data_IF_795642374310
#
_entry.id   IF_795642374310
#
_cell.length_a   1.000
_cell.length_b   1.000
_cell.length_c   1.000
_cell.angle_alpha   90.00
_cell.angle_beta   90.00
_cell.angle_gamma   90.00
#
_symmetry.space_group_name_H-M   'P 1'
#
loop_
_entity.id
_entity.type
_entity.pdbx_description
1 polymer ?
#
# COMPACT_ATOMS: atom_id res chain seq x y z
N UNK A 1 -16.97 13.14 -5.11
CA UNK A 1 -16.72 13.17 -4.27
C UNK A 1 -15.30 12.89 -3.53
N UNK A 2 -14.87 13.79 -2.33
CA UNK A 2 -13.58 13.59 -1.78
C UNK A 2 -12.94 12.50 -0.94
N UNK A 3 -12.53 11.94 -1.57
CA UNK A 3 -11.75 10.79 -1.01
C UNK A 3 -11.18 10.62 0.46
N UNK A 4 -11.51 10.44 1.09
CA UNK A 4 -10.58 10.28 2.88
C UNK A 4 -9.05 9.80 2.25
N UNK A 5 -8.47 11.08 2.82
CA UNK A 5 -7.21 10.58 3.06
C UNK A 5 -6.66 10.59 4.09
N UNK A 6 -5.33 9.76 4.03
CA UNK A 6 -4.23 10.13 5.29
C UNK A 6 -3.09 10.15 5.34
N UNK A 7 -2.47 10.77 6.78
CA UNK A 7 -0.99 10.54 6.70
C UNK A 7 -0.73 10.48 8.07
N UNK A 8 0.74 9.35 7.40
CA UNK A 8 1.51 8.93 8.19
C UNK A 8 2.66 9.28 8.67
N UNK A 9 3.54 8.98 9.76
CA UNK A 9 5.11 8.94 9.63
C UNK A 9 5.44 8.24 10.04
N UNK A 10 6.67 7.51 9.33
CA UNK A 10 7.38 6.20 9.35
C UNK A 10 8.47 6.54 9.21
N UNK A 11 9.25 5.60 10.14
CA UNK A 11 10.89 4.97 10.19
C UNK A 11 11.20 4.26 8.89
N UNK A 12 12.26 4.42 8.42
CA UNK A 12 13.08 4.10 7.21
C UNK A 12 12.68 2.71 7.25
N UNK A 13 13.08 1.68 8.39
CA UNK A 13 12.49 0.76 8.54
C UNK A 13 10.75 0.49 7.98
N UNK A 14 10.30 0.89 8.54
CA UNK A 14 8.78 0.69 8.30
C UNK A 14 8.65 1.06 6.76
N UNK A 15 9.05 2.23 6.21
CA UNK A 15 9.02 2.23 4.75
C UNK A 15 9.13 1.00 4.23
N UNK A 16 10.14 0.42 4.77
CA UNK A 16 10.88 -0.72 3.54
C UNK A 16 9.57 -1.87 3.62
N UNK A 17 9.46 -1.94 5.12
CA UNK A 17 8.17 -3.09 5.02
C UNK A 17 7.41 -2.44 4.53
N UNK A 18 6.74 -1.67 4.47
CA UNK A 18 5.16 -1.79 4.02
C UNK A 18 5.70 -1.54 2.20
N UNK A 19 6.50 -1.23 1.53
CA UNK A 19 6.37 -1.24 0.24
C UNK A 19 6.85 -3.04 0.12
N UNK A 20 7.67 -3.82 1.01
CA UNK A 20 7.67 -5.04 0.75
C UNK A 20 6.37 -5.51 0.72
N UNK A 21 5.72 -5.17 1.91
CA UNK A 21 4.18 -5.78 1.87
C UNK A 21 3.30 -5.44 0.93
N UNK A 22 3.32 -4.53 0.06
CA UNK A 22 2.43 -4.03 -0.81
C UNK A 22 2.94 -5.03 -2.20
N UNK A 23 4.10 -5.13 -2.39
CA UNK A 23 4.25 -6.57 -3.33
C UNK A 23 3.96 -7.85 -3.12
N UNK A 24 4.28 -7.75 -2.11
CA UNK A 24 3.70 -9.12 -1.65
C UNK A 24 2.21 -8.84 -1.46
N UNK A 25 1.44 -8.23 -1.67
CA UNK A 25 -0.05 -8.20 -1.93
C UNK A 25 0.36 -8.31 -2.84
N UNK A 26 0.46 -7.69 -3.98
CA UNK A 26 0.38 -8.07 -5.74
C UNK A 26 0.80 -9.21 -5.64
N UNK A 27 1.71 -9.56 -5.51
CA UNK A 27 2.22 -11.41 -5.72
C UNK A 27 0.62 -12.41 -5.52
N UNK A 28 0.32 -12.11 -4.22
CA UNK A 28 -0.54 -13.26 -4.01
C UNK A 28 -2.00 -12.97 -4.55
N UNK A 29 -2.08 -14.76 -4.80
CA UNK A 29 -3.07 -14.83 -5.47
C UNK A 29 -4.76 -14.39 -4.31
N UNK A 30 -5.23 -13.97 -5.06
CA UNK A 30 -6.88 -13.46 -4.67
C UNK A 30 -7.30 -14.48 -3.64
N UNK A 31 -6.95 -15.90 -3.80
CA UNK A 31 -7.04 -17.01 -2.91
C UNK A 31 -6.65 -17.41 -1.61
N UNK A 32 -5.37 -16.77 -1.56
CA UNK A 32 -4.31 -16.67 -0.76
C UNK A 32 -4.40 -15.42 0.20
N UNK A 33 -5.70 -14.30 -0.38
CA UNK A 33 -4.69 -12.94 0.86
C UNK A 33 -5.84 -13.15 1.93
N UNK A 34 -7.02 -14.36 1.85
CA UNK A 34 -7.73 -14.69 3.15
C UNK A 34 -8.03 -13.75 3.63
N UNK A 35 -7.93 -13.35 5.33
CA UNK A 35 -8.51 -11.96 6.17
C UNK A 35 -8.31 -10.98 5.99
N UNK A 36 -6.66 -10.82 5.17
CA UNK A 36 -6.40 -9.48 4.80
C UNK A 36 -7.27 -8.56 4.05
N UNK A 37 -8.22 -9.51 3.17
CA UNK A 37 -9.02 -9.06 2.12
C UNK A 37 -9.73 -7.97 2.72
N UNK A 38 -10.67 -8.79 3.77
CA UNK A 38 -11.59 -7.24 4.50
C UNK A 38 -10.92 -6.25 5.29
N UNK A 39 -9.81 -6.62 5.65
CA UNK A 39 -9.11 -5.26 5.95
C UNK A 39 -9.09 -4.41 4.94
N UNK A 40 -8.47 -4.98 3.67
CA UNK A 40 -8.09 -4.14 2.41
C UNK A 40 -9.33 -3.27 2.14
N UNK A 41 -11.08 -4.20 1.97
CA UNK A 41 -11.88 -3.66 1.44
C UNK A 41 -12.47 -2.81 2.44
N UNK A 42 -11.93 -2.68 3.67
CA UNK A 42 -12.81 -1.59 4.37
C UNK A 42 -13.19 -0.52 4.08
N UNK A 43 -12.57 0.13 2.77
CA UNK A 43 -12.78 1.53 2.45
C UNK A 43 -13.27 1.20 1.09
N UNK A 44 -13.46 0.40 0.83
CA UNK A 44 -13.74 0.15 -0.54
C UNK A 44 -13.17 -1.01 -1.25
N UNK A 45 -13.45 -1.26 -2.94
CA UNK A 45 -12.44 -2.04 -3.42
C UNK A 45 -10.65 -1.93 -3.33
N UNK A 46 -10.12 -3.15 -3.14
CA UNK A 46 -8.82 -3.01 -3.19
C UNK A 46 -7.99 -2.63 -3.80
N UNK A 47 -7.08 -2.26 -3.99
CA UNK A 47 -6.38 -1.33 -5.15
C UNK A 47 -5.83 -2.35 -5.98
N UNK A 48 -5.69 -2.61 -7.26
CA UNK A 48 -5.38 -3.03 -8.25
C UNK A 48 -4.09 -3.44 -8.37
N UNK A 49 -3.13 -3.93 -9.59
CA UNK A 49 -1.81 -4.02 -9.46
C UNK A 49 -1.36 -2.65 -9.79
N UNK A 50 -1.97 -2.06 -10.69
CA UNK A 50 -1.28 -0.91 -11.23
C UNK A 50 -1.56 0.90 -10.07
N UNK A 51 -2.95 0.39 -9.61
CA UNK A 51 -2.62 1.32 -8.48
C UNK A 51 -1.80 1.10 -7.18
N UNK A 52 -1.46 -0.37 -7.10
CA UNK A 52 -0.71 -0.40 -6.19
C UNK A 52 1.00 -0.50 -6.63
N UNK A 53 1.18 -0.19 -8.14
CA UNK A 53 2.32 0.42 -8.62
C UNK A 53 2.60 1.87 -8.26
N UNK A 54 1.52 2.61 -8.56
CA UNK A 54 1.61 3.82 -8.39
C UNK A 54 1.72 4.18 -7.23
N UNK A 55 1.04 3.77 -6.05
CA UNK A 55 0.95 3.72 -4.61
C UNK A 55 3.05 3.62 -4.51
N UNK A 56 3.02 2.65 -4.67
CA UNK A 56 4.46 1.94 -4.45
C UNK A 56 5.84 3.51 -4.56
N UNK A 57 5.37 3.89 -5.52
CA UNK A 57 6.21 5.21 -6.57
C UNK A 57 6.18 6.40 -5.91
N UNK A 58 5.14 7.08 -5.22
CA UNK A 58 4.98 7.82 -4.28
C UNK A 58 5.16 7.75 -2.78
N UNK A 59 5.24 6.16 -2.39
CA UNK A 59 5.68 6.30 -1.36
C UNK A 59 7.33 6.02 -1.07
N UNK A 60 7.96 5.39 -2.05
CA UNK A 60 9.36 5.98 -2.36
C UNK A 60 9.48 7.45 -2.45
N UNK A 61 9.31 7.74 -3.64
CA UNK A 61 9.54 9.16 -3.92
C UNK A 61 9.45 10.30 -2.50
N UNK A 62 8.57 10.08 -1.82
CA UNK A 62 8.18 10.90 -1.07
C UNK A 62 9.26 10.61 0.32
N UNK A 63 10.16 9.31 0.76
CA UNK A 63 11.04 8.95 0.98
C UNK A 63 11.94 9.57 0.86
N UNK A 64 12.57 9.95 -0.61
CA UNK A 64 13.70 10.67 -1.16
C UNK A 64 13.74 11.82 -0.58
N UNK A 65 12.35 12.70 -0.76
CA UNK A 65 12.57 13.64 -0.27
C UNK A 65 12.81 14.49 1.37
N UNK A 66 12.96 13.38 1.94
CA UNK A 66 13.11 13.63 3.55
C UNK A 66 14.52 13.29 3.52
N UNK A 67 14.95 12.76 3.04
CA UNK A 67 16.20 12.47 2.39
C UNK A 67 17.17 13.81 3.05
#
# INVERSE_FOLDING_TARGET
MAKKRFRISVTAREHGTILAALRLWQEADVHNRGDLRDTAEAAGLPLSNEEIDALCERINFTSNREA
#
